data_IF_539546358454
#
_entry.id   IF_539546358454
#
_cell.length_a   1.000
_cell.length_b   1.000
_cell.length_c   1.000
_cell.angle_alpha   90.00
_cell.angle_beta   90.00
_cell.angle_gamma   90.00
#
_symmetry.space_group_name_H-M   'P 1'
#
loop_
_entity.id
_entity.type
_entity.pdbx_description
1 polymer ?
#
# COMPACT_ATOMS: atom_id res chain seq x y z
N UNK A 1 -11.97 -10.77 14.91
CA UNK A 1 -10.77 -10.07 14.55
C UNK A 1 -10.00 -9.57 13.78
N UNK A 2 -9.52 -10.40 12.49
CA UNK A 2 -8.85 -10.05 11.87
C UNK A 2 -9.20 -8.35 10.78
N UNK A 3 -10.33 -8.36 10.73
CA UNK A 3 -11.17 -7.05 9.79
C UNK A 3 -10.74 -5.67 11.02
N UNK A 4 -10.76 -6.08 11.95
CA UNK A 4 -9.63 -4.78 13.12
C UNK A 4 -8.62 -4.41 13.02
N UNK A 5 -7.42 -5.73 12.33
CA UNK A 5 -6.09 -5.10 11.52
C UNK A 5 -6.48 -4.30 10.03
N UNK A 6 -7.13 -4.64 9.49
CA UNK A 6 -7.28 -4.26 8.25
C UNK A 6 -8.16 -2.51 8.61
N UNK A 7 -8.85 -2.34 9.67
CA UNK A 7 -9.49 -1.17 9.63
C UNK A 7 -8.37 -0.19 10.30
N UNK A 8 -7.94 -0.41 11.01
CA UNK A 8 -6.48 0.14 11.47
C UNK A 8 -5.90 1.55 10.42
N UNK A 9 -5.05 0.03 9.59
CA UNK A 9 -4.81 0.90 8.54
C UNK A 9 -5.66 1.67 7.36
N UNK A 10 -6.95 2.03 7.69
CA UNK A 10 -7.61 2.89 7.17
C UNK A 10 -8.03 4.01 7.60
N UNK A 11 -8.27 4.00 8.97
CA UNK A 11 -8.44 4.94 9.78
C UNK A 11 -6.98 5.63 10.15
N UNK A 12 -5.70 4.93 10.21
CA UNK A 12 -4.06 5.96 10.31
C UNK A 12 -4.42 6.66 9.24
N UNK A 13 -4.50 6.25 8.00
CA UNK A 13 -3.78 6.49 6.28
C UNK A 13 -5.18 7.69 6.15
N UNK A 14 -5.94 8.37 7.12
CA UNK A 14 -6.69 9.64 6.91
C UNK A 14 -6.27 10.61 7.97
N UNK A 15 -5.20 10.35 9.05
CA UNK A 15 -4.72 11.59 9.57
C UNK A 15 -3.68 11.20 9.75
N UNK A 16 -2.48 10.46 9.80
CA UNK A 16 -1.07 10.11 9.63
C UNK A 16 -0.44 10.83 8.80
N UNK A 17 -0.99 10.48 7.14
CA UNK A 17 -0.01 11.03 6.38
C UNK A 17 -0.10 12.98 6.37
N UNK A 18 -1.15 13.42 6.66
CA UNK A 18 -1.23 14.89 6.76
C UNK A 18 -0.31 15.40 8.09
N UNK A 19 -0.07 14.59 9.35
CA UNK A 19 0.36 15.24 10.08
C UNK A 19 1.99 15.08 9.98
N UNK A 20 2.30 14.03 9.39
CA UNK A 20 3.59 14.07 8.74
C UNK A 20 3.99 14.79 7.63
N UNK A 21 3.01 15.38 6.60
CA UNK A 21 3.32 15.78 5.59
C UNK A 21 3.60 17.26 5.74
N UNK A 22 2.70 18.11 6.98
CA UNK A 22 3.07 18.92 7.67
C UNK A 22 4.63 19.46 8.49
N UNK A 23 4.90 17.96 9.00
CA UNK A 23 6.39 17.81 9.49
C UNK A 23 7.08 17.83 8.63
N UNK A 24 7.27 17.14 7.69
CA UNK A 24 7.89 16.80 6.18
C UNK A 24 8.13 18.38 6.10
N UNK A 25 7.55 19.45 5.58
CA UNK A 25 6.99 21.01 4.56
C UNK A 25 8.01 21.81 5.75
N UNK A 26 7.71 21.88 7.40
CA UNK A 26 7.99 23.05 7.89
C UNK A 26 9.54 22.67 8.66
N UNK A 27 9.50 21.24 8.80
CA UNK A 27 10.66 21.18 10.28
C UNK A 27 11.82 19.75 9.77
N UNK A 28 11.08 19.21 8.78
CA UNK A 28 12.48 17.75 8.88
C UNK A 28 12.18 17.52 7.38
N UNK A 29 13.30 17.54 6.82
CA UNK A 29 13.42 17.52 5.33
C UNK A 29 12.50 15.55 5.42
N UNK A 30 11.54 15.80 4.33
CA UNK A 30 10.97 14.54 3.74
C UNK A 30 11.52 13.46 4.08
N UNK A 31 13.21 13.09 3.09
CA UNK A 31 13.60 11.47 3.23
C UNK A 31 14.38 10.74 4.47
N UNK A 32 14.15 12.49 5.32
CA UNK A 32 14.68 11.70 6.97
C UNK A 32 13.41 11.62 7.80
N UNK A 33 12.49 12.48 7.43
CA UNK A 33 11.26 11.76 8.08
C UNK A 33 10.96 10.61 7.91
N UNK A 34 10.64 9.93 6.79
CA UNK A 34 10.57 8.71 6.17
C UNK A 34 11.51 7.98 6.61
N UNK A 35 12.72 8.29 6.94
CA UNK A 35 13.71 7.65 7.50
C UNK A 35 13.34 6.79 8.51
N UNK A 36 12.63 7.52 9.66
CA UNK A 36 12.62 7.58 10.96
C UNK A 36 10.91 6.77 11.53
N UNK A 37 10.32 7.84 10.65
CA UNK A 37 9.05 6.60 10.53
C UNK A 37 9.32 4.93 10.13
N UNK A 38 9.82 4.96 9.35
CA UNK A 38 10.56 3.37 9.03
C UNK A 38 11.04 2.78 9.81
N UNK A 39 11.75 3.31 10.92
CA UNK A 39 12.72 2.62 12.51
C UNK A 39 11.78 2.51 13.35
N UNK A 40 10.92 3.66 13.28
CA UNK A 40 9.69 3.48 14.55
C UNK A 40 8.83 2.33 14.39
N UNK A 41 8.65 2.00 12.72
CA UNK A 41 7.65 1.05 12.13
C UNK A 41 7.98 -0.23 12.70
N UNK A 42 9.18 -0.19 11.82
CA UNK A 42 10.58 -1.80 12.17
C UNK A 42 10.41 -2.07 13.59
N UNK A 43 10.63 -0.87 14.82
CA UNK A 43 11.19 -1.47 16.08
C UNK A 43 10.19 -2.28 16.76
N UNK A 44 8.93 -1.56 16.23
CA UNK A 44 7.42 -2.06 16.80
C UNK A 44 7.15 -3.27 16.29
N UNK A 45 7.45 -3.63 14.59
CA UNK A 45 7.00 -4.98 13.93
C UNK A 45 7.74 -5.91 14.89
N UNK A 46 9.24 -5.72 14.97
CA UNK A 46 9.97 -6.33 16.02
C UNK A 46 9.26 -6.42 17.82
N UNK A 47 9.05 -5.52 18.49
CA UNK A 47 7.92 -5.77 19.31
C UNK A 47 6.49 -6.72 18.78
N UNK A 48 6.09 -6.91 17.89
CA UNK A 48 5.21 -7.68 17.38
C UNK A 48 5.51 -9.40 17.52
N UNK A 49 6.38 -8.88 17.12
CA UNK A 49 7.08 -10.39 16.74
C UNK A 49 7.91 -10.92 17.89
N UNK A 50 8.38 -10.17 18.81
CA UNK A 50 8.98 -10.76 20.37
C UNK A 50 7.81 -11.21 20.82
N UNK A 51 6.90 -10.39 21.20
CA UNK A 51 5.71 -11.04 22.05
C UNK A 51 4.83 -11.98 21.45
N UNK A 52 4.77 -12.53 20.32
CA UNK A 52 3.69 -13.39 19.29
C UNK A 52 4.68 -14.56 19.66
N UNK A 53 6.11 -14.49 19.48
CA UNK A 53 7.25 -15.50 20.43
C UNK A 53 7.14 -16.24 21.48
N UNK A 54 6.94 -15.36 22.55
CA UNK A 54 6.43 -15.50 23.76
C UNK A 54 5.43 -16.25 24.26
N UNK A 55 4.27 -15.23 23.70
CA UNK A 55 2.83 -15.57 24.47
C UNK A 55 2.47 -17.14 23.49
N UNK A 56 3.20 -17.26 22.52
CA UNK A 56 2.63 -18.38 21.61
C UNK A 56 1.14 -18.62 21.22
N UNK A 57 0.53 -19.65 21.97
CA UNK A 57 -0.73 -19.89 21.69
C UNK A 57 -1.72 -18.71 23.16
N UNK A 58 -1.27 -18.46 23.47
CA UNK A 58 -1.96 -17.76 24.57
C UNK A 58 -1.70 -15.86 24.33
N UNK A 59 -1.29 -15.80 22.83
CA UNK A 59 -1.40 -14.28 22.57
C UNK A 59 -2.48 -13.27 23.00
N UNK A 60 -2.59 -12.09 23.90
CA UNK A 60 -3.27 -11.11 24.37
C UNK A 60 -3.76 -10.57 22.67
N UNK A 61 -5.06 -10.95 22.46
CA UNK A 61 -5.18 -9.74 21.37
C UNK A 61 -4.84 -8.09 21.16
N UNK A 62 -5.55 -7.91 22.35
CA UNK A 62 -4.85 -6.75 22.90
C UNK A 62 -3.70 -5.80 22.71
N UNK A 63 -2.52 -6.36 22.85
CA UNK A 63 -1.50 -5.85 23.20
C UNK A 63 -0.63 -6.36 21.68
N UNK A 64 -1.02 -7.33 20.63
CA UNK A 64 -0.83 -7.64 19.43
C UNK A 64 -1.39 -7.04 18.49
N UNK A 65 -2.69 -6.27 18.76
CA UNK A 65 -3.57 -5.11 18.24
C UNK A 65 -2.62 -3.43 18.04
N UNK A 66 -2.19 -3.26 19.29
CA UNK A 66 -1.69 -1.67 19.98
C UNK A 66 -0.17 -1.66 19.48
N UNK A 67 0.54 -3.34 19.79
CA UNK A 67 1.58 -2.85 19.11
C UNK A 67 1.91 -2.39 17.61
N UNK A 68 1.26 -3.78 16.33
CA UNK A 68 1.03 -3.43 15.05
C UNK A 68 0.48 -2.83 15.02
N UNK A 69 -0.75 -1.99 15.40
CA UNK A 69 -1.44 -0.64 15.20
C UNK A 69 -0.51 0.80 15.15
N UNK A 70 0.51 0.73 16.14
CA UNK A 70 1.84 1.47 16.24
C UNK A 70 2.54 1.48 14.97
N UNK A 71 3.13 0.33 15.12
CA UNK A 71 3.96 0.20 13.90
C UNK A 71 3.05 0.82 12.31
N UNK A 72 2.14 0.67 12.18
CA UNK A 72 1.64 0.75 10.58
C UNK A 72 0.68 2.45 11.07
N UNK A 73 0.78 2.94 12.12
CA UNK A 73 0.21 4.58 12.32
C UNK A 73 2.18 5.30 11.64
N UNK A 74 2.89 4.60 12.46
CA UNK A 74 4.01 5.07 11.35
C UNK A 74 4.72 4.83 10.30
N UNK A 75 4.19 3.67 9.71
CA UNK A 75 4.23 2.89 8.20
C UNK A 75 3.09 3.68 7.34
N UNK A 76 2.31 4.07 7.34
CA UNK A 76 1.13 4.74 6.68
C UNK A 76 1.81 5.87 6.06
N UNK A 77 1.94 6.78 6.78
CA UNK A 77 2.95 8.15 6.29
C UNK A 77 4.04 7.75 5.09
N UNK A 78 4.06 6.88 5.19
CA UNK A 78 6.16 7.21 4.31
C UNK A 78 5.64 6.50 2.89
N UNK A 79 4.21 5.95 2.36
CA UNK A 79 3.81 5.93 0.92
C UNK A 79 3.42 7.47 0.88
N UNK A 80 2.85 8.26 1.49
CA UNK A 80 2.97 9.70 0.95
C UNK A 80 4.18 10.36 0.87
N UNK A 81 5.29 9.96 1.80
CA UNK A 81 6.50 10.84 1.64
C UNK A 81 7.64 10.08 0.75
N UNK A 82 7.23 8.87 0.41
CA UNK A 82 7.70 7.85 -0.89
C UNK A 82 7.66 8.75 -2.46
N UNK A 83 6.21 9.71 -2.45
CA UNK A 83 6.19 9.59 -3.75
C UNK A 83 6.68 11.17 -3.21
N UNK A 84 6.43 11.88 -2.45
CA UNK A 84 7.22 13.36 -2.25
C UNK A 84 8.43 13.34 -2.57
N UNK A 85 8.97 12.63 -2.41
CA UNK A 85 10.79 12.45 -1.92
C UNK A 85 11.09 11.71 -3.63
N UNK A 86 10.59 10.94 -4.41
CA UNK A 86 10.93 10.93 -5.60
C UNK A 86 10.17 11.90 -6.69
N UNK A 87 9.24 12.70 -6.47
CA UNK A 87 9.03 13.87 -7.25
C UNK A 87 9.96 14.79 -7.15
N UNK A 88 10.63 15.06 -5.55
CA UNK A 88 11.28 16.07 -5.56
C UNK A 88 12.47 15.50 -6.25
N UNK A 89 13.03 14.23 -6.15
CA UNK A 89 14.49 13.71 -6.64
C UNK A 89 14.24 14.04 -7.93
N UNK A 90 13.16 13.95 -8.64
CA UNK A 90 12.95 13.74 -10.11
C UNK A 90 12.97 15.14 -10.84
N UNK A 91 12.26 16.24 -10.02
CA UNK A 91 12.37 17.50 -10.60
C UNK A 91 13.63 18.06 -10.47
N UNK A 92 14.84 17.58 -9.42
CA UNK A 92 15.81 17.84 -8.84
C UNK A 92 16.70 17.66 -9.75
N UNK A 93 16.76 16.45 -10.95
CA UNK A 93 17.44 15.91 -11.81
C UNK A 93 16.77 16.75 -13.16
N UNK A 94 16.06 17.21 -13.15
CA UNK A 94 15.34 17.67 -14.76
C UNK A 94 14.22 17.08 -15.17
N UNK A 95 14.10 15.90 -14.59
CA UNK A 95 13.05 14.96 -15.57
C UNK A 95 11.95 15.23 -15.45
N UNK A 96 11.25 14.96 -16.50
CA UNK A 96 9.45 14.91 -16.43
C UNK A 96 9.03 13.83 -15.45
N UNK A 97 8.15 14.74 -14.09
CA UNK A 97 7.88 13.55 -13.52
C UNK A 97 6.74 12.61 -14.12
N UNK A 98 5.76 12.92 -14.94
CA UNK A 98 4.81 12.12 -15.86
C UNK A 98 5.23 11.22 -16.23
N UNK A 99 6.18 11.06 -16.78
CA UNK A 99 7.08 10.18 -17.91
C UNK A 99 7.91 9.30 -16.92
N UNK A 100 8.62 9.80 -15.85
CA UNK A 100 10.02 9.20 -15.30
C UNK A 100 9.69 8.72 -14.11
N UNK A 101 8.17 8.85 -13.61
CA UNK A 101 7.42 8.42 -12.24
C UNK A 101 7.01 6.91 -12.47
N UNK A 102 6.33 6.30 -13.33
CA UNK A 102 5.64 4.94 -13.50
C UNK A 102 6.84 4.10 -13.64
N UNK A 103 7.57 4.42 -14.25
CA UNK A 103 9.15 3.15 -13.74
C UNK A 103 9.62 3.29 -12.87
N UNK A 104 9.48 4.31 -11.85
CA UNK A 104 10.47 4.00 -10.30
C UNK A 104 9.40 3.53 -9.38
N UNK A 105 8.02 3.40 -10.00
CA UNK A 105 6.62 3.24 -8.99
C UNK A 105 6.82 2.05 -9.49
N UNK A 106 7.01 0.93 -10.42
CA UNK A 106 7.18 -0.43 -10.71
C UNK A 106 7.87 -1.33 -10.24
N UNK A 107 9.09 -0.67 -9.35
CA UNK A 107 10.48 -1.17 -8.53
C UNK A 107 9.52 -1.39 -7.14
N UNK A 108 8.57 -0.42 -6.81
CA UNK A 108 7.62 -1.19 -5.61
C UNK A 108 7.27 -2.34 -5.59
N UNK A 109 6.39 -2.07 -6.94
CA UNK A 109 5.61 -3.51 -7.34
C UNK A 109 6.63 -4.75 -6.92
N UNK A 110 7.52 -4.39 -7.87
CA UNK A 110 8.64 -5.79 -7.79
C UNK A 110 9.03 -6.24 -6.44
N UNK A 111 9.15 -4.85 -5.50
CA UNK A 111 9.94 -5.45 -4.85
C UNK A 111 8.72 -6.04 -3.35
N UNK A 112 8.00 -5.54 -3.45
CA UNK A 112 6.51 -6.21 -2.92
C UNK A 112 6.61 -7.60 -3.31
N UNK A 113 6.40 -8.08 -4.63
CA UNK A 113 6.18 -9.39 -5.27
C UNK A 113 7.55 -10.10 -4.68
N UNK A 114 8.79 -9.95 -4.72
CA UNK A 114 9.63 -10.74 -4.05
C UNK A 114 9.61 -10.56 -2.79
N UNK A 115 9.17 -9.80 -1.76
CA UNK A 115 9.07 -10.36 -0.75
C UNK A 115 7.80 -11.10 -0.08
N UNK A 116 6.52 -10.82 -0.97
CA UNK A 116 5.72 -11.76 -0.72
C UNK A 116 6.24 -13.34 -1.14
N UNK A 117 6.70 -13.76 -1.94
CA UNK A 117 7.34 -15.01 -2.61
C UNK A 117 8.30 -15.47 -1.51
N UNK A 118 9.09 -14.57 -0.75
CA UNK A 118 10.09 -14.56 0.11
C UNK A 118 9.18 -15.25 1.38
N UNK A 119 8.60 -14.90 1.49
CA UNK A 119 7.72 -14.90 3.08
C UNK A 119 6.97 -16.37 3.03
N UNK A 120 6.60 -16.68 1.78
CA UNK A 120 5.57 -17.94 1.42
C UNK A 120 6.94 -18.96 1.45
N UNK A 121 7.59 -19.15 0.46
CA UNK A 121 8.58 -20.18 0.20
C UNK A 121 9.33 -20.53 1.62
N UNK A 122 9.81 -19.50 2.51
CA UNK A 122 10.52 -19.53 3.80
C UNK A 122 9.25 -20.19 4.67
N UNK A 123 8.11 -20.22 4.66
CA UNK A 123 6.81 -20.83 5.68
C UNK A 123 6.67 -19.71 6.16
N UNK A 124 7.49 -18.57 6.23
CA UNK A 124 7.06 -17.79 7.36
C UNK A 124 5.40 -17.30 7.54
N UNK A 125 4.38 -17.55 6.51
CA UNK A 125 3.25 -16.78 6.27
C UNK A 125 2.03 -17.11 7.56
N UNK A 126 2.60 -18.40 8.17
CA UNK A 126 1.74 -18.44 9.72
C UNK A 126 2.78 -18.02 10.77
N UNK A 127 3.70 -17.78 10.50
CA UNK A 127 4.41 -17.39 11.87
C UNK A 127 4.85 -15.71 12.06
N UNK A 128 5.28 -15.69 13.42
CA UNK A 128 5.83 -14.51 13.72
C UNK A 128 6.82 -14.33 12.81
N UNK A 129 7.58 -14.76 12.38
CA UNK A 129 8.79 -14.44 11.22
C UNK A 129 8.36 -13.13 10.41
N UNK A 130 7.27 -13.52 9.84
CA UNK A 130 6.74 -12.38 8.79
C UNK A 130 6.78 -10.72 9.54
N UNK A 131 6.48 -10.55 10.35
CA UNK A 131 7.13 -9.27 11.52
C UNK A 131 8.35 -9.45 11.48
N UNK A 132 9.63 -9.90 11.95
CA UNK A 132 10.64 -9.86 10.97
C UNK A 132 10.99 -9.43 9.82
N UNK A 133 10.82 -10.07 9.39
CA UNK A 133 11.21 -9.70 7.82
C UNK A 133 10.75 -8.54 7.52
N UNK A 134 9.43 -8.47 7.88
CA UNK A 134 9.32 -6.53 8.11
C UNK A 134 9.71 -5.92 8.60
N UNK A 135 9.80 -5.94 9.88
CA UNK A 135 10.92 -4.92 10.54
C UNK A 135 12.74 -4.65 10.27
N UNK A 136 13.37 -5.93 9.75
CA UNK A 136 14.39 -5.80 8.81
C UNK A 136 14.28 -4.81 7.70
N UNK A 137 13.26 -5.60 6.61
CA UNK A 137 12.93 -4.13 5.90
C UNK A 137 12.71 -2.83 6.01
N UNK A 138 12.02 -2.63 7.15
CA UNK A 138 12.02 -0.94 7.59
C UNK A 138 13.43 -0.66 8.24
N UNK A 139 14.07 -1.60 8.65
CA UNK A 139 15.49 -0.71 9.27
C UNK A 139 15.98 -0.73 7.81
N UNK A 140 16.67 -1.44 7.29
CA UNK A 140 17.00 -1.03 5.64
C UNK A 140 16.87 0.00 5.02
N UNK A 141 15.29 0.42 4.68
CA UNK A 141 14.76 1.75 4.40
C UNK A 141 14.95 2.61 5.11
N UNK A 142 15.68 2.67 6.44
CA UNK A 142 15.45 3.51 7.25
C UNK A 142 17.21 4.06 6.77
N UNK A 143 17.80 2.92 7.32
CA UNK A 143 19.53 3.04 6.64
C UNK A 143 19.60 3.61 5.38
N UNK A 144 18.91 3.21 4.22
CA UNK A 144 19.02 3.56 2.78
C UNK A 144 18.32 5.30 2.83
N UNK A 145 17.46 5.65 3.54
CA UNK A 145 17.07 7.07 3.78
C UNK A 145 17.96 8.41 3.75
N UNK A 146 19.43 7.70 4.13
CA UNK A 146 20.39 8.87 4.66
C UNK A 146 21.15 8.72 2.57
N UNK A 147 20.91 7.96 2.20
CA UNK A 147 21.32 8.12 0.43
C UNK A 147 20.59 8.70 -0.36
N UNK A 148 19.29 9.17 -0.44
CA UNK A 148 18.51 9.67 -1.09
C UNK A 148 18.52 11.15 -0.80
N UNK A 149 18.76 12.02 -1.83
CA UNK A 149 18.56 13.12 -2.53
C UNK A 149 18.20 14.31 -1.16
N UNK A 150 18.75 15.18 -0.81
CA UNK A 150 18.29 16.11 0.06
C UNK A 150 16.92 17.11 -0.41
N UNK A 151 15.54 16.36 0.40
CA UNK A 151 14.27 17.45 -0.13
C UNK A 151 13.92 19.10 0.81
N UNK A 152 14.02 20.05 -0.68
CA UNK A 152 13.77 21.65 0.27
C UNK A 152 12.57 21.48 0.95
N UNK A 153 13.18 22.34 2.11
CA UNK A 153 11.79 22.43 3.39
C UNK A 153 11.43 23.63 3.10
N UNK A 154 10.74 23.72 3.00
CA UNK A 154 9.75 25.35 2.29
C UNK A 154 9.32 26.07 3.86
N UNK A 155 10.97 27.01 4.02
CA UNK A 155 11.22 27.75 5.01
C UNK A 155 10.20 28.87 5.32
N UNK A 156 8.82 28.76 4.28
CA UNK A 156 8.50 30.25 4.08
C UNK A 156 7.46 30.29 5.46
N UNK A 157 7.99 31.52 5.70
CA UNK A 157 7.51 32.12 7.20
C UNK A 157 5.68 32.87 6.88
N UNK A 158 4.95 31.94 5.97
CA UNK A 158 3.51 32.18 5.90
C UNK A 158 2.60 31.02 7.27
N UNK A 159 2.32 31.76 8.19
CA UNK A 159 1.74 30.61 9.59
C UNK A 159 0.54 30.25 8.00
N UNK A 160 0.43 29.06 7.48
CA UNK A 160 -0.58 28.95 6.94
C UNK A 160 -1.72 28.31 7.97
N UNK A 161 -3.00 28.47 7.78
CA UNK A 161 -3.76 28.21 8.89
C UNK A 161 -3.90 26.18 8.79
N UNK A 162 -4.32 25.77 10.09
CA UNK A 162 -4.08 24.74 10.20
C UNK A 162 -5.15 23.75 8.97
N UNK A 163 -6.64 24.35 8.79
CA UNK A 163 -7.51 24.48 7.63
C UNK A 163 -6.54 23.98 6.42
N UNK A 164 -5.22 25.07 5.93
CA UNK A 164 -4.67 24.95 5.16
C UNK A 164 -3.57 23.57 5.32
N UNK A 165 -3.17 23.68 6.34
CA UNK A 165 -1.54 22.73 6.61
C UNK A 165 -2.73 21.22 6.30
N UNK A 166 -3.76 20.77 6.66
CA UNK A 166 -4.50 19.59 6.64
C UNK A 166 -5.05 19.36 5.44
N UNK A 167 -4.90 20.61 4.46
CA UNK A 167 -5.55 20.17 3.12
C UNK A 167 -6.93 20.67 3.27
N UNK A 168 -7.76 20.48 4.12
CA UNK A 168 -9.08 20.70 4.29
C UNK A 168 -9.79 21.35 3.29
N UNK A 169 -9.15 22.34 2.47
CA UNK A 169 -9.58 23.74 1.37
C UNK A 169 -9.70 22.75 0.57
N UNK A 170 -9.32 21.50 -0.20
CA UNK A 170 -9.53 20.41 -0.64
C UNK A 170 -10.91 19.99 -1.05
N UNK A 171 -11.85 20.33 0.21
CA UNK A 171 -12.81 19.93 0.31
C UNK A 171 -13.89 20.63 -0.55
N UNK A 172 -13.95 22.21 -0.52
CA UNK A 172 -14.37 22.97 -1.67
C UNK A 172 -14.53 22.93 -2.60
N UNK A 173 -13.82 21.54 -3.41
CA UNK A 173 -13.97 20.87 -5.13
C UNK A 173 -14.95 20.05 -4.73
N UNK A 174 -15.71 19.91 -3.78
CA UNK A 174 -16.68 18.82 -3.76
C UNK A 174 -17.87 19.55 -4.00
N UNK A 175 -18.46 20.94 -3.73
CA UNK A 175 -19.19 21.81 -4.78
C UNK A 175 -18.79 21.84 -6.13
N UNK A 176 -17.64 21.67 -6.74
CA UNK A 176 -18.17 21.08 -8.25
C UNK A 176 -18.43 19.72 -8.66
N UNK A 177 -19.69 19.71 -9.42
CA UNK A 177 -20.12 18.14 -9.37
C UNK A 177 -19.08 16.87 -10.24
N UNK A 178 -17.96 17.70 -11.14
CA UNK A 178 -17.14 16.74 -11.92
C UNK A 178 -15.84 16.26 -11.00
N UNK A 179 -15.67 17.15 -9.65
CA UNK A 179 -14.62 16.55 -8.96
C UNK A 179 -15.23 15.89 -7.59
N UNK A 180 -16.82 16.08 -7.82
CA UNK A 180 -17.06 15.76 -6.40
C UNK A 180 -17.29 14.18 -6.93
N UNK A 181 -17.70 13.51 -8.32
CA UNK A 181 -18.01 12.39 -8.77
C UNK A 181 -16.34 11.61 -9.09
N UNK A 182 -15.73 12.99 -9.51
CA UNK A 182 -13.90 12.47 -9.44
C UNK A 182 -13.57 11.31 -7.91
N UNK A 183 -13.62 12.22 -6.61
CA UNK A 183 -13.79 11.69 -5.62
C UNK A 183 -14.01 10.53 -4.76
N UNK A 184 -15.21 9.98 -5.41
CA UNK A 184 -16.20 9.32 -5.20
C UNK A 184 -15.77 8.18 -5.63
N UNK A 185 -15.56 7.93 -6.78
CA UNK A 185 -14.88 6.90 -7.96
C UNK A 185 -13.45 6.61 -7.39
N UNK A 186 -13.30 7.58 -7.05
CA UNK A 186 -11.32 7.63 -6.47
C UNK A 186 -11.38 7.01 -5.43
N UNK A 187 -12.78 7.21 -4.27
CA UNK A 187 -12.75 6.28 -2.59
C UNK A 187 -13.21 4.95 -3.11
N UNK A 188 -14.33 4.66 -3.59
CA UNK A 188 -14.66 3.16 -4.60
C UNK A 188 -13.67 2.49 -4.77
N UNK A 189 -12.88 2.99 -5.38
CA UNK A 189 -11.67 1.86 -6.40
C UNK A 189 -10.39 1.73 -5.18
N UNK A 190 -10.54 2.85 -4.24
CA UNK A 190 -9.69 2.52 -3.07
C UNK A 190 -9.96 1.69 -2.28
N UNK A 191 -11.43 1.16 -1.94
CA UNK A 191 -11.96 -0.18 -1.10
C UNK A 191 -12.12 -1.04 -2.21
N UNK A 192 -12.29 -1.16 -3.35
CA UNK A 192 -12.08 -2.18 -4.26
C UNK A 192 -10.73 -3.33 -3.92
N UNK A 193 -9.18 -2.05 -4.15
CA UNK A 193 -8.18 -2.80 -4.04
C UNK A 193 -7.83 -2.99 -2.85
N UNK A 194 -8.45 -1.97 -1.59
CA UNK A 194 -8.14 -3.04 -0.17
C UNK A 194 -8.88 -4.17 -0.07
N UNK A 195 -9.86 -4.47 -0.78
CA UNK A 195 -11.29 -5.52 0.18
C UNK A 195 -9.93 -6.77 -0.98
N UNK A 196 -9.82 -6.34 -2.34
CA UNK A 196 -8.87 -7.48 -2.55
C UNK A 196 -7.40 -7.78 -1.97
N UNK A 197 -6.62 -6.50 -2.00
CA UNK A 197 -5.17 -7.33 -1.08
C UNK A 197 -5.49 -7.63 0.39
N UNK A 198 -6.46 -7.40 0.89
CA UNK A 198 -6.99 -7.84 2.59
C UNK A 198 -7.51 -9.32 2.33
N UNK A 199 -8.47 -9.85 1.15
CA UNK A 199 -9.32 -10.71 1.27
C UNK A 199 -9.41 -11.52 -0.23
N UNK A 200 -7.83 -11.49 -0.91
CA UNK A 200 -8.14 -12.84 -2.17
C UNK A 200 -7.63 -13.87 -1.75
N UNK A 201 -5.93 -13.57 -0.73
CA UNK A 201 -5.49 -14.93 -0.91
C UNK A 201 -6.57 -15.78 0.50
N UNK A 202 -7.14 -15.24 1.34
CA UNK A 202 -8.23 -15.99 2.38
C UNK A 202 -9.24 -16.50 1.48
N UNK A 203 -10.29 -16.00 0.15
CA UNK A 203 -11.05 -16.21 -0.04
C UNK A 203 -10.56 -17.75 -1.02
N UNK A 204 -9.57 -17.22 -1.65
CA UNK A 204 -8.93 -18.42 -2.93
C UNK A 204 -8.46 -19.71 -1.40
N UNK A 205 -8.00 -19.28 -0.52
CA UNK A 205 -8.21 -20.37 0.40
C UNK A 205 -8.86 -21.53 1.39
N UNK A 206 -9.75 -20.78 1.36
CA UNK A 206 -11.50 -21.26 1.36
C UNK A 206 -12.05 -22.41 1.10
N UNK A 207 -11.46 -22.21 -0.59
CA UNK A 207 -12.16 -23.58 -1.35
C UNK A 207 -11.30 -24.86 -1.12
N UNK A 208 -9.78 -24.84 0.07
CA UNK A 208 -9.14 -25.89 1.00
C UNK A 208 -10.29 -26.66 1.38
N UNK A 209 -11.45 -26.23 1.66
CA UNK A 209 -12.59 -27.17 2.43
C UNK A 209 -13.24 -28.55 1.58
N UNK A 210 -13.32 -27.92 0.33
CA UNK A 210 -14.11 -28.83 -0.67
C UNK A 210 -12.83 -29.65 -1.15
N UNK A 211 -13.26 -30.86 -1.04
CA UNK A 211 -12.45 -31.54 -1.71
C UNK A 211 -12.14 -31.65 -3.12
N UNK A 212 -13.10 -31.43 -4.15
CA UNK A 212 -13.05 -31.14 -5.58
C UNK A 212 -11.58 -30.24 -6.10
N UNK A 213 -11.50 -29.05 -5.05
CA UNK A 213 -11.14 -28.18 -5.79
C UNK A 213 -9.26 -27.96 -4.73
N UNK A 214 -9.52 -29.06 -3.24
CA UNK A 214 -8.19 -29.04 -2.79
C UNK A 214 -7.02 -29.17 -3.56
N UNK A 215 -6.73 -29.96 -4.38
CA UNK A 215 -5.53 -30.28 -5.23
C UNK A 215 -5.38 -29.25 -5.95
N UNK A 216 -6.28 -28.14 -6.54
CA UNK A 216 -6.14 -27.19 -7.58
C UNK A 216 -4.92 -26.52 -7.66
N UNK A 217 -4.12 -26.00 -8.34
CA UNK A 217 -3.18 -25.23 -8.66
C UNK A 217 -3.18 -23.93 -7.67
N UNK A 218 -4.40 -22.85 -8.24
CA UNK A 218 -4.79 -21.75 -6.99
C UNK A 218 -4.97 -22.23 -5.86
N UNK A 219 -5.29 -23.26 -5.06
CA UNK A 219 -5.54 -23.10 -4.07
C UNK A 219 -4.63 -23.63 -2.86
N UNK A 220 -3.95 -24.45 -4.52
CA UNK A 220 -2.72 -24.68 -3.67
C UNK A 220 -1.16 -23.94 -3.14
N UNK A 221 -1.42 -22.78 -4.91
CA UNK A 221 -0.48 -21.58 -4.59
C UNK A 221 -1.48 -20.40 -4.65
N UNK A 222 -1.76 -19.74 -3.57
CA UNK A 222 -2.58 -18.63 -3.46
C UNK A 222 -2.00 -17.76 -3.72
N UNK A 223 -0.85 -17.49 -3.15
CA UNK A 223 0.14 -15.80 -3.29
C UNK A 223 1.08 -16.05 -4.97
N UNK A 224 0.91 -17.30 -5.22
CA UNK A 224 1.56 -17.27 -6.62
C UNK A 224 0.38 -16.79 -7.53
N UNK A 225 -0.90 -17.12 -7.29
CA UNK A 225 -2.19 -16.43 -8.40
C UNK A 225 -2.62 -14.88 -8.28
N UNK A 226 -1.60 -14.95 -6.60
CA UNK A 226 -2.04 -13.30 -6.55
C UNK A 226 -0.99 -12.25 -7.11
N UNK A 227 0.35 -13.20 -6.72
CA UNK A 227 1.50 -12.27 -7.97
C UNK A 227 1.12 -12.25 -9.31
N UNK A 228 0.43 -12.64 -10.00
CA UNK A 228 0.19 -12.86 -11.44
C UNK A 228 -0.48 -11.42 -11.90
N UNK A 229 -1.48 -10.88 -10.70
CA UNK A 229 -2.32 -10.19 -10.86
C UNK A 229 -1.59 -8.66 -10.51
N UNK A 230 -0.61 -8.51 -9.64
CA UNK A 230 0.57 -8.06 -9.04
C UNK A 230 1.31 -7.17 -10.71
N UNK A 231 1.97 -8.66 -11.33
CA UNK A 231 2.85 -8.53 -12.33
C UNK A 231 1.52 -7.56 -13.66
N UNK A 232 0.05 -8.19 -13.96
CA UNK A 232 -0.35 -7.18 -14.72
C UNK A 232 -0.83 -5.77 -14.34
N UNK A 233 -1.13 -5.63 -12.89
CA UNK A 233 -1.06 -4.16 -12.78
C UNK A 233 0.34 -3.28 -13.10
N UNK A 234 1.53 -4.22 -12.73
CA UNK A 234 2.96 -3.59 -13.59
C UNK A 234 2.79 -3.02 -14.66
N UNK A 235 2.32 -4.06 -15.43
CA UNK A 235 3.10 -3.75 -16.81
C UNK A 235 1.66 -2.80 -16.96
N UNK A 236 0.22 -2.62 -16.31
CA UNK A 236 -0.76 -1.70 -16.94
C UNK A 236 -0.24 -0.59 -16.46
N UNK A 237 0.62 -0.08 -15.17
CA UNK A 237 1.23 1.41 -14.83
C UNK A 237 1.80 2.16 -15.82
N UNK A 238 3.37 1.04 -16.40
CA UNK A 238 3.88 1.28 -18.03
C UNK A 238 2.95 1.37 -18.76
N UNK A 239 2.39 0.97 -19.03
CA UNK A 239 1.41 1.56 -20.31
C UNK A 239 0.12 2.88 -20.25
N UNK A 240 -0.02 3.25 -18.80
CA UNK A 240 -0.55 4.55 -18.47
C UNK A 240 -0.08 5.83 -19.02
N UNK A 241 1.41 6.15 -19.65
CA UNK A 241 1.36 7.67 -20.09
C UNK A 241 0.64 7.10 -21.62
N UNK A 242 0.89 6.21 -22.15
CA UNK A 242 0.14 5.55 -23.52
C UNK A 242 -1.34 6.30 -23.63
N UNK A 243 -2.30 5.36 -22.80
CA UNK A 243 -3.57 5.07 -22.98
C UNK A 243 -4.15 6.48 -22.39
N UNK A 244 -3.40 7.14 -21.58
CA UNK A 244 -3.47 8.59 -20.92
C UNK A 244 -3.45 9.47 -22.36
N UNK A 245 -2.46 9.51 -23.27
CA UNK A 245 -2.06 10.57 -24.24
C UNK A 245 -3.09 10.75 -25.55
N UNK A 246 -4.18 8.75 -25.57
CA UNK A 246 -4.73 8.75 -26.52
C UNK A 246 -6.40 9.08 -26.00
N UNK A 247 -6.47 8.53 -25.29
CA UNK A 247 -8.17 8.16 -24.40
C UNK A 247 -8.08 9.25 -24.06
N UNK A 248 -7.45 10.18 -22.80
CA UNK A 248 -7.45 10.72 -21.99
C UNK A 248 -8.34 9.97 -20.61
N UNK A 249 -7.94 10.61 -19.37
CA UNK A 249 -8.34 10.30 -18.16
C UNK A 249 -9.29 9.66 -17.71
N UNK A 250 -10.59 10.37 -18.30
CA UNK A 250 -12.03 9.79 -18.48
C UNK A 250 -12.58 8.53 -18.68
N UNK A 251 -11.56 8.47 -20.01
CA UNK A 251 -11.84 7.06 -20.31
C UNK A 251 -10.70 5.60 -19.66
N UNK A 252 -9.88 6.42 -19.49
CA UNK A 252 -8.89 5.16 -18.97
C UNK A 252 -9.37 4.80 -17.21
N UNK A 253 -10.11 5.94 -16.60
CA UNK A 253 -11.00 5.59 -15.86
C UNK A 253 -11.77 4.73 -15.70
N UNK A 254 -12.57 4.71 -16.60
CA UNK A 254 -13.67 4.15 -17.08
C UNK A 254 -13.55 2.57 -17.63
N UNK A 255 -12.18 2.50 -18.09
CA UNK A 255 -11.73 0.84 -18.38
C UNK A 255 -11.57 0.39 -17.29
N UNK A 256 -10.53 1.31 -16.52
CA UNK A 256 -10.26 0.51 -14.74
C UNK A 256 -11.54 0.14 -14.06
N UNK A 257 -12.69 1.27 -14.25
CA UNK A 257 -13.75 0.18 -13.23
C UNK A 257 -14.10 -0.75 -13.38
N UNK A 258 -14.56 -0.88 -15.13
CA UNK A 258 -14.50 -2.12 -15.78
C UNK A 258 -13.98 -3.09 -15.75
N UNK A 259 -12.98 -3.38 -15.61
CA UNK A 259 -12.05 -4.30 -15.11
C UNK A 259 -11.95 -4.74 -13.44
N UNK A 260 -12.41 -3.95 -13.00
CA UNK A 260 -13.01 -4.18 -11.62
C UNK A 260 -13.86 -4.83 -11.49
N UNK A 261 -14.89 -4.57 -12.33
CA UNK A 261 -16.22 -5.37 -12.69
C UNK A 261 -16.23 -6.59 -12.21
N UNK A 262 -15.40 -6.57 -13.81
CA UNK A 262 -14.55 -8.48 -14.29
C UNK A 262 -14.44 -8.73 -13.40
N UNK A 263 -13.08 -8.27 -12.64
CA UNK A 263 -12.25 -8.68 -11.90
C UNK A 263 -13.45 -9.59 -10.07
N UNK A 264 -14.09 -8.49 -9.77
CA UNK A 264 -15.30 -9.09 -9.03
C UNK A 264 -16.31 -10.21 -9.58
N UNK A 265 -16.53 -9.89 -10.47
CA UNK A 265 -16.97 -11.37 -11.65
C UNK A 265 -16.62 -12.32 -11.73
N UNK A 266 -15.62 -12.27 -11.66
CA UNK A 266 -14.96 -13.86 -12.26
C UNK A 266 -14.68 -14.06 -10.52
N UNK A 267 -14.11 -13.62 -10.08
CA UNK A 267 -14.14 -13.77 -8.06
C UNK A 267 -15.26 -14.64 -7.71
N UNK A 268 -16.34 -14.15 -8.26
CA UNK A 268 -17.54 -14.44 -7.54
C UNK A 268 -18.37 -15.49 -8.58
N UNK A 269 -18.62 -15.86 -9.70
CA UNK A 269 -19.27 -16.75 -10.04
C UNK A 269 -18.18 -17.70 -10.65
N UNK A 270 -16.97 -17.84 -10.26
CA UNK A 270 -15.76 -18.39 -10.65
C UNK A 270 -15.20 -19.33 -9.45
N UNK A 271 -14.60 -20.88 -9.96
CA UNK A 271 -14.26 -21.76 -8.69
C UNK A 271 -13.26 -22.24 -9.35
N UNK A 272 -11.83 -22.33 -8.29
CA UNK A 272 -10.29 -22.97 -8.91
C UNK A 272 -10.42 -24.21 -9.37
N UNK A 273 -11.58 -24.50 -10.01
CA UNK A 273 -11.82 -26.06 -10.89
C UNK A 273 -10.70 -26.47 -12.02
N UNK A 274 -11.17 -24.93 -12.73
CA UNK A 274 -10.77 -26.05 -14.01
C UNK A 274 -9.84 -24.67 -14.69
N UNK A 275 -8.99 -24.06 -13.77
CA UNK A 275 -7.80 -23.50 -14.31
C UNK A 275 -7.46 -22.14 -13.75
N UNK A 276 -6.83 -21.11 -14.06
CA UNK A 276 -6.17 -19.81 -13.56
C UNK A 276 -7.01 -18.27 -14.08
N UNK A 277 -8.59 -18.95 -14.50
CA UNK A 277 -9.18 -17.94 -15.02
C UNK A 277 -10.36 -17.16 -13.56
N UNK A 278 -10.00 -17.53 -12.49
CA UNK A 278 -10.49 -16.93 -11.33
C UNK A 278 -9.64 -16.22 -10.74
#
# INVERSE_FOLDING_TARGET
HIGTFYAVQGIVSIFMPAVMGIIADRWIQAQRLMGFCHLLAGLFMFGTAWYGYQAGHNANFTTLFLLYSLSVAFYMPTLALTNSVAYSALTQAGLDTVKAFPPIRVFGTIGFICTMWFVDIMGYKSTQMQFVVSGVLSILLFLYSFTLPKCAVCKTGQKKSLVDAFGLKAFALFKQKKMAIFFIFSMLLGVSLQITNGFATPFIESFKSIPEYAGTFGVKYPVILYSISQISETLCILMIPFFMKRYGIKNVMLIAMFAWVLRFGLLGLGNPGSGVWM
#
